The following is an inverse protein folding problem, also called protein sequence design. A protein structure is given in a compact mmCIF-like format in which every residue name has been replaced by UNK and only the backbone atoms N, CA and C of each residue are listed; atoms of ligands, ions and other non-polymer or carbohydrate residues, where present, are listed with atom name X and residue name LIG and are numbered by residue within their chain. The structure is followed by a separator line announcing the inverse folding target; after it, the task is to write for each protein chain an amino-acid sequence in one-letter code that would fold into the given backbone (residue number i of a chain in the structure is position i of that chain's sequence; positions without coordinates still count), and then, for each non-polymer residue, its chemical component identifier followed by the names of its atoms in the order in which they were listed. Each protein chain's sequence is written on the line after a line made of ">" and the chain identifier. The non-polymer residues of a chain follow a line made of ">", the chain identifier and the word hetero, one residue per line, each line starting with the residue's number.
data_IF_722278316312
#
_entry.id   IF_722278316312
#
_cell.length_a   1.000
_cell.length_b   1.000
_cell.length_c   1.000
_cell.angle_alpha   90.00
_cell.angle_beta   90.00
_cell.angle_gamma   90.00
#
_symmetry.space_group_name_H-M   'P 1'
#
loop_
_entity.id
_entity.type
_entity.pdbx_description
1 polymer ?
#
# COMPACT_ATOMS: atom_id res chain seq x y z
N UNK A 1 -7.66 22.41 3.81
CA UNK A 1 -6.22 22.21 3.07
C UNK A 1 -7.06 21.18 1.58
N UNK A 2 -6.23 21.45 0.66
CA UNK A 2 -6.54 20.99 -0.60
C UNK A 2 -5.88 19.74 -1.00
N UNK A 3 -5.63 18.87 -0.01
CA UNK A 3 -4.70 17.35 -0.27
C UNK A 3 -5.55 15.87 -0.54
N UNK A 4 -4.91 15.01 -0.99
CA UNK A 4 -5.61 13.90 -0.72
C UNK A 4 -6.10 13.75 0.67
N UNK A 5 -7.45 12.97 0.79
CA UNK A 5 -7.54 12.63 2.26
C UNK A 5 -7.99 13.66 3.23
N UNK A 6 -8.17 14.81 2.73
CA UNK A 6 -8.29 15.87 3.62
C UNK A 6 -10.24 16.10 4.35
N UNK A 7 -10.71 15.66 3.59
CA UNK A 7 -12.44 15.94 3.36
C UNK A 7 -12.51 14.43 4.97
N UNK A 8 -12.01 14.26 5.63
CA UNK A 8 -12.51 12.92 6.15
C UNK A 8 -12.36 13.39 7.81
N UNK A 9 -12.00 14.73 7.71
CA UNK A 9 -12.02 15.85 9.07
C UNK A 9 -13.50 15.72 10.47
N UNK A 10 -14.59 14.56 9.90
CA UNK A 10 -15.75 14.44 10.37
C UNK A 10 -15.58 12.96 10.70
N UNK A 11 -14.76 11.53 10.54
CA UNK A 11 -15.23 10.26 10.98
C UNK A 11 -13.78 10.06 11.95
N UNK A 12 -12.77 10.31 11.52
CA UNK A 12 -11.10 10.92 12.13
C UNK A 12 -11.48 10.72 13.74
N UNK A 13 -12.76 12.01 13.86
CA UNK A 13 -12.41 12.37 15.16
C UNK A 13 -13.09 11.52 16.29
N UNK A 14 -13.42 10.52 15.93
CA UNK A 14 -13.90 9.12 17.20
C UNK A 14 -13.26 8.20 16.89
N UNK A 15 -12.41 8.02 16.53
CA UNK A 15 -11.43 6.77 16.58
C UNK A 15 -10.29 6.99 16.98
N UNK A 16 -10.03 6.48 18.48
CA UNK A 16 -8.73 6.35 19.23
C UNK A 16 -7.96 4.94 18.40
N UNK A 17 -7.15 5.12 18.54
CA UNK A 17 -5.61 3.76 18.09
C UNK A 17 -6.38 2.74 18.94
N UNK A 18 -7.19 2.00 18.67
CA UNK A 18 -7.08 0.53 19.95
C UNK A 18 -6.57 -0.35 19.05
N UNK A 19 -5.21 -0.77 20.33
CA UNK A 19 -5.04 -2.22 20.19
C UNK A 19 -6.08 -2.88 21.01
N UNK A 20 -6.48 -4.41 20.15
CA UNK A 20 -7.14 -5.58 20.80
C UNK A 20 -6.57 -6.57 21.29
N UNK A 21 -6.44 -6.80 21.79
CA UNK A 21 -6.15 -8.51 22.37
C UNK A 21 -7.19 -9.47 21.73
N UNK A 22 -7.14 -10.36 21.30
CA UNK A 22 -7.76 -11.67 20.37
C UNK A 22 -7.43 -12.78 21.16
N UNK A 23 -8.40 -13.50 21.93
CA UNK A 23 -8.36 -15.13 22.11
C UNK A 23 -7.82 -15.67 21.17
N UNK A 24 -6.81 -16.33 21.18
CA UNK A 24 -6.18 -17.90 20.21
C UNK A 24 -7.12 -18.88 20.22
N UNK A 25 -7.88 -18.84 21.26
CA UNK A 25 -8.84 -20.56 21.25
C UNK A 25 -10.08 -20.06 20.77
N UNK A 26 -10.81 -19.02 20.33
CA UNK A 26 -12.02 -18.53 20.28
C UNK A 26 -11.79 -17.20 19.32
N UNK A 27 -11.40 -16.63 18.65
CA UNK A 27 -11.26 -15.38 17.95
C UNK A 27 -12.04 -14.07 18.98
N UNK A 28 -12.25 -14.15 20.14
CA UNK A 28 -13.25 -13.31 20.74
C UNK A 28 -12.37 -12.12 21.38
N UNK A 29 -12.26 -11.17 21.52
CA UNK A 29 -11.53 -9.83 21.48
C UNK A 29 -11.74 -10.26 22.98
N UNK A 30 -10.66 -10.20 24.15
CA UNK A 30 -10.59 -9.76 25.21
C UNK A 30 -10.97 -7.97 25.33
N UNK A 31 -11.49 -7.63 26.04
CA UNK A 31 -12.44 -6.43 26.52
C UNK A 31 -11.45 -5.21 26.84
N UNK A 32 -10.24 -5.17 26.39
CA UNK A 32 -8.77 -4.39 26.94
C UNK A 32 -8.94 -3.52 25.83
N UNK A 33 -9.49 -1.88 25.80
CA UNK A 33 -9.57 -0.90 25.01
C UNK A 33 -8.37 -0.43 25.59
N UNK A 34 -7.40 -0.15 24.41
CA UNK A 34 -5.84 0.51 24.55
C UNK A 34 -5.76 1.84 24.42
N UNK A 35 -7.36 3.43 24.77
CA UNK A 35 -7.11 4.26 24.29
C UNK A 35 -8.59 5.29 24.63
N UNK A 36 -8.64 6.21 25.13
CA UNK A 36 -9.79 6.78 25.10
C UNK A 36 -10.10 8.59 24.56
N UNK A 37 -10.34 8.89 24.25
CA UNK A 37 -10.93 10.35 23.68
C UNK A 37 -9.99 11.17 23.86
N UNK A 38 -9.34 11.36 25.29
CA UNK A 38 -8.68 12.21 26.86
C UNK A 38 -7.23 11.70 25.72
N UNK A 39 -6.60 10.82 25.33
CA UNK A 39 -5.27 10.42 24.84
C UNK A 39 -4.78 10.78 23.78
N UNK A 40 -5.57 11.24 22.57
CA UNK A 40 -5.75 11.71 21.30
C UNK A 40 -4.27 12.17 21.00
N UNK A 41 -4.38 13.27 21.58
CA UNK A 41 -3.56 14.42 21.80
C UNK A 41 -1.89 14.03 22.08
N UNK A 42 -1.94 12.58 23.33
CA UNK A 42 -0.92 12.34 23.62
C UNK A 42 -0.22 10.79 22.66
N UNK A 43 -1.05 10.48 21.39
CA UNK A 43 -0.35 9.40 20.75
C UNK A 43 -0.21 10.13 19.45
N UNK A 44 -1.05 10.75 19.05
CA UNK A 44 -0.50 12.32 17.62
C UNK A 44 0.55 12.62 17.85
N UNK A 45 1.06 12.99 18.72
CA UNK A 45 2.52 13.91 18.84
C UNK A 45 3.81 12.71 19.08
N UNK A 46 3.57 11.42 19.23
CA UNK A 46 4.28 10.69 19.07
C UNK A 46 4.87 9.85 18.08
N UNK A 47 6.13 9.36 18.12
CA UNK A 47 6.92 8.73 17.09
C UNK A 47 6.01 7.14 17.20
N UNK A 48 4.72 7.02 16.70
CA UNK A 48 4.11 5.34 16.27
C UNK A 48 5.10 5.05 15.60
N UNK A 49 4.79 3.88 15.28
CA UNK A 49 4.88 3.06 14.22
C UNK A 49 3.94 2.72 13.07
N UNK A 50 3.94 3.80 12.07
CA UNK A 50 2.96 3.63 11.20
C UNK A 50 2.93 2.68 9.97
N UNK A 51 4.10 1.68 9.96
CA UNK A 51 3.81 0.63 8.59
C UNK A 51 4.32 -0.38 9.56
N UNK A 52 3.87 -1.29 10.76
CA UNK A 52 4.08 -2.43 11.42
C UNK A 52 4.13 -3.70 10.44
N UNK A 53 5.06 -4.46 10.52
CA UNK A 53 5.47 -5.52 9.80
C UNK A 53 5.52 -7.17 10.97
N UNK A 54 6.20 -6.98 11.71
CA UNK A 54 5.78 -8.07 12.97
C UNK A 54 5.88 -7.73 14.13
N UNK A 55 5.55 -8.73 14.88
CA UNK A 55 5.37 -8.70 15.90
C UNK A 55 5.67 -9.92 17.02
N UNK A 56 6.85 -9.63 18.07
CA UNK A 56 7.08 -10.68 19.33
C UNK A 56 6.56 -10.40 20.81
N UNK A 57 6.34 -11.68 21.39
CA UNK A 57 6.66 -11.41 23.08
C UNK A 57 7.04 -11.96 23.45
N UNK A 58 7.86 -11.30 24.69
CA UNK A 58 8.46 -12.22 25.74
C UNK A 58 7.50 -12.70 26.92
N UNK A 59 6.26 -12.07 26.89
CA UNK A 59 5.55 -12.23 27.91
C UNK A 59 5.36 -11.67 29.40
N UNK A 60 5.91 -10.53 28.65
CA UNK A 60 5.98 -9.06 29.47
C UNK A 60 5.86 -7.79 29.08
N UNK A 61 6.66 -7.90 27.95
CA UNK A 61 6.77 -6.78 26.75
C UNK A 61 6.13 -7.32 24.89
N UNK A 62 5.76 -6.80 24.04
CA UNK A 62 5.66 -6.83 22.78
C UNK A 62 6.76 -5.91 22.15
N UNK A 63 7.22 -6.60 21.23
CA UNK A 63 8.50 -5.98 20.05
C UNK A 63 7.44 -5.96 18.91
N UNK A 64 7.83 -4.73 18.39
CA UNK A 64 7.27 -4.41 17.04
C UNK A 64 8.34 -3.62 16.26
N UNK A 65 8.18 -4.38 15.32
CA UNK A 65 8.77 -4.15 13.48
C UNK A 65 8.19 -3.16 12.85
N UNK A 66 8.79 -2.12 12.74
CA UNK A 66 8.51 -0.79 12.13
C UNK A 66 8.96 -0.57 10.96
N UNK A 67 9.04 -1.06 9.86
CA UNK A 67 9.19 -0.98 8.12
C UNK A 67 9.41 0.36 8.03
N UNK A 68 8.62 1.33 8.54
CA UNK A 68 8.71 2.65 8.16
C UNK A 68 10.02 3.47 9.13
N UNK A 69 10.43 2.82 9.79
CA UNK A 69 11.74 3.26 10.61
C UNK A 69 12.79 2.33 10.96
N UNK A 70 13.79 3.18 11.09
CA UNK A 70 15.37 2.35 11.85
C UNK A 70 15.22 1.92 13.24
N UNK A 71 14.19 1.21 13.75
CA UNK A 71 13.24 0.82 14.95
C UNK A 71 12.65 -0.21 15.41
N UNK A 72 12.75 -1.06 16.17
CA UNK A 72 11.85 -1.77 16.80
C UNK A 72 11.19 -1.27 17.67
N UNK A 73 9.93 -0.69 17.86
CA UNK A 73 9.08 -0.39 19.02
C UNK A 73 8.94 -1.72 19.93
N UNK A 74 9.09 -1.07 21.53
CA UNK A 74 8.73 -2.01 22.47
C UNK A 74 7.56 -1.11 23.44
N UNK A 75 6.39 -2.45 23.44
CA UNK A 75 5.02 -1.91 24.14
C UNK A 75 5.19 -2.77 25.26
N UNK A 76 5.21 -2.28 26.43
CA UNK A 76 4.59 -3.01 28.13
C UNK A 76 3.05 -2.54 27.82
N UNK A 77 2.47 -3.99 28.04
CA UNK A 77 1.08 -3.57 27.63
C UNK A 77 0.60 -3.49 28.61
N UNK A 78 1.35 -3.82 30.45
CA UNK A 78 0.62 -3.16 31.43
C UNK A 78 0.85 -1.22 31.60
N UNK A 79 1.67 -0.88 31.57
CA UNK A 79 1.88 0.38 31.54
C UNK A 79 1.85 0.91 30.02
N UNK A 80 1.97 1.22 28.94
CA UNK A 80 1.11 1.37 27.96
C UNK A 80 -0.42 1.25 27.96
N UNK A 81 -1.14 1.88 28.94
CA UNK A 81 -3.08 1.71 29.03
C UNK A 81 -3.62 2.94 29.04
N UNK A 82 -4.39 3.20 28.79
CA UNK A 82 -5.53 4.64 28.72
C UNK A 82 -5.19 5.02 30.05
N UNK A 83 -5.23 4.34 31.09
CA UNK A 83 -4.99 5.03 32.52
C UNK A 83 -3.63 5.09 33.03
N UNK A 84 -2.37 5.44 32.09
CA UNK A 84 -1.30 5.63 32.88
C UNK A 84 -1.58 7.35 33.34
N UNK A 85 -1.44 7.34 34.43
CA UNK A 85 -1.57 8.95 35.21
C UNK A 85 -0.39 9.93 34.75
N UNK A 86 0.35 9.74 33.84
CA UNK A 86 1.36 10.27 33.17
C UNK A 86 1.47 9.80 31.27
N UNK A 87 0.27 10.07 30.32
CA UNK A 87 0.53 9.19 29.10
C UNK A 87 1.84 10.17 28.34
N UNK A 88 1.94 11.39 29.06
CA UNK A 88 3.72 12.30 28.17
C UNK A 88 4.86 11.43 29.09
N UNK A 89 4.63 10.71 30.14
CA UNK A 89 5.95 9.83 30.27
C UNK A 89 6.26 8.71 29.95
N UNK A 90 5.36 7.81 30.46
CA UNK A 90 5.73 6.93 29.66
C UNK A 90 5.79 6.12 27.89
N UNK A 91 4.87 7.16 27.29
CA UNK A 91 5.46 6.90 25.54
C UNK A 91 6.03 8.12 25.71
N UNK A 92 6.83 8.62 26.01
CA UNK A 92 7.61 9.32 25.55
C UNK A 92 9.38 8.55 26.26
N UNK A 93 9.25 7.97 26.82
CA UNK A 93 10.49 7.16 27.50
C UNK A 93 10.19 5.68 26.84
N UNK A 94 9.48 5.19 25.97
CA UNK A 94 9.16 4.02 25.10
C UNK A 94 10.57 3.25 25.05
N UNK A 95 10.90 2.47 25.35
CA UNK A 95 12.54 1.76 24.90
C UNK A 95 12.21 1.44 23.45
N UNK A 96 12.97 2.13 22.76
CA UNK A 96 13.32 1.53 20.95
C UNK A 96 14.27 1.03 20.83
N UNK A 97 14.14 -0.10 20.08
CA UNK A 97 15.75 -0.79 20.23
C UNK A 97 16.03 -0.72 18.16
N UNK A 98 17.38 0.13 18.14
CA UNK A 98 17.34 1.20 16.57
C UNK A 98 18.21 -0.56 16.07
N UNK A 99 17.22 -0.16 14.93
CA UNK A 99 17.69 -1.69 14.22
C UNK A 99 17.08 -1.29 12.57
N UNK A 100 17.88 -1.24 11.28
CA UNK A 100 18.13 -0.80 10.04
C UNK A 100 16.36 -1.32 9.44
N UNK A 101 15.56 -0.60 8.89
CA UNK A 101 14.22 -0.99 8.82
C UNK A 101 13.66 -2.67 8.57
N UNK A 102 13.57 -3.12 9.80
CA UNK A 102 12.97 -4.31 10.78
C UNK A 102 11.98 -4.73 9.98
N UNK A 103 11.56 -5.85 8.94
CA UNK A 103 10.66 -6.37 8.59
C UNK A 103 10.16 -7.87 9.57
N UNK A 104 11.14 -8.59 10.30
CA UNK A 104 10.91 -9.35 10.97
C UNK A 104 11.72 -9.06 12.75
N UNK A 105 10.92 -10.03 13.42
CA UNK A 105 11.21 -10.38 15.37
C UNK A 105 11.01 -10.98 15.94
N UNK A 106 12.30 -11.64 16.35
CA UNK A 106 11.63 -13.15 17.56
C UNK A 106 12.44 -12.58 18.64
N UNK A 107 12.40 -13.23 19.92
CA UNK A 107 12.60 -13.10 21.20
C UNK A 107 13.03 -14.50 21.80
N UNK A 108 14.49 -14.44 21.74
CA UNK A 108 15.30 -15.10 22.98
C UNK A 108 14.51 -15.39 24.53
N UNK A 109 14.09 -15.45 25.46
CA UNK A 109 13.65 -15.16 26.58
C UNK A 109 14.80 -15.87 27.67
N UNK A 110 15.42 -16.78 27.03
CA UNK A 110 16.24 -17.10 27.87
C UNK A 110 17.73 -16.78 28.06
N UNK A 111 17.67 -15.92 26.86
CA UNK A 111 19.68 -14.96 26.73
C UNK A 111 19.08 -13.32 26.91
N UNK A 112 17.91 -13.26 26.76
CA UNK A 112 17.18 -11.48 26.71
C UNK A 112 17.52 -10.96 25.59
N UNK A 113 17.40 -11.69 24.43
CA UNK A 113 17.28 -10.89 23.41
C UNK A 113 16.37 -10.99 22.65
N UNK A 114 16.40 -9.98 21.46
CA UNK A 114 15.80 -9.58 20.68
C UNK A 114 16.51 -9.68 19.34
N UNK A 115 15.91 -10.47 17.97
CA UNK A 115 16.33 -11.22 16.88
C UNK A 115 15.71 -10.32 15.89
N UNK A 116 16.12 -9.41 15.15
CA UNK A 116 15.24 -8.64 14.19
C UNK A 116 15.60 -8.91 13.06
N UNK A 117 15.30 -9.00 11.53
CA UNK A 117 15.32 -9.59 10.26
C UNK A 117 15.20 -8.22 9.76
N UNK A 118 15.81 -7.59 8.63
CA UNK A 118 15.60 -6.53 7.84
C UNK A 118 15.83 -7.14 6.10
N UNK A 119 14.81 -6.91 5.72
CA UNK A 119 14.48 -7.40 4.47
C UNK A 119 15.15 -6.27 3.08
N UNK A 120 15.66 -5.15 3.86
CA UNK A 120 16.36 -4.05 2.64
C UNK A 120 17.61 -4.45 2.79
N UNK A 121 18.21 -4.75 3.93
CA UNK A 121 19.67 -4.84 4.08
C UNK A 121 20.46 -6.59 4.03
N UNK A 122 18.81 -7.32 4.17
CA UNK A 122 19.03 -8.87 4.78
C UNK A 122 19.89 -9.40 5.50
N UNK A 123 20.45 -8.85 7.29
CA UNK A 123 20.42 -8.66 8.04
C UNK A 123 19.80 -9.45 8.97
N UNK A 124 20.30 -10.16 10.10
CA UNK A 124 19.70 -10.65 12.04
C UNK A 124 20.72 -9.60 12.34
N UNK A 125 19.69 -8.49 12.98
CA UNK A 125 20.81 -8.01 14.21
C UNK A 125 19.96 -8.63 15.79
N UNK A 126 21.50 -9.00 16.22
CA UNK A 126 20.76 -9.85 17.57
C UNK A 126 21.01 -8.17 18.58
N UNK A 127 19.87 -7.77 19.41
CA UNK A 127 19.77 -6.77 20.05
C UNK A 127 19.54 -7.63 21.48
N UNK A 128 19.85 -6.53 22.48
CA UNK A 128 19.82 -7.15 23.76
C UNK A 128 17.71 -6.33 24.12
N UNK A 129 17.47 -7.13 25.07
CA UNK A 129 15.73 -6.80 25.34
C UNK A 129 15.57 -5.13 26.10
N UNK A 130 16.67 -5.00 26.97
CA UNK A 130 16.80 -3.96 27.85
C UNK A 130 17.39 -2.79 26.87
N UNK A 131 17.77 -2.72 25.67
CA UNK A 131 18.51 -2.19 25.37
C UNK A 131 19.85 -2.13 25.28
N UNK A 132 20.48 -0.88 24.28
CA UNK A 132 21.75 -1.02 24.23
C UNK A 132 22.42 -0.57 23.31
N UNK A 133 23.61 -0.15 22.41
CA UNK A 133 24.19 -0.90 21.35
C UNK A 133 23.43 -1.86 20.72
N UNK A 134 23.37 -1.91 19.17
CA UNK A 134 22.84 -3.09 18.10
C UNK A 134 24.20 -4.36 18.37
N UNK A 135 24.01 -5.76 18.64
CA UNK A 135 24.67 -6.66 19.31
C UNK A 135 25.08 -7.17 17.62
N UNK A 136 25.27 -8.48 17.68
CA UNK A 136 25.67 -9.04 16.60
C UNK A 136 25.39 -8.99 15.33
N UNK A 137 25.47 -8.46 13.92
CA UNK A 137 24.69 -8.66 12.39
C UNK A 137 25.31 -9.60 11.84
N UNK A 138 24.54 -10.37 11.64
CA UNK A 138 24.99 -11.50 10.42
C UNK A 138 24.13 -11.26 9.01
N UNK A 139 24.99 -11.10 8.25
CA UNK A 139 24.46 -10.78 7.12
C UNK A 139 24.07 -12.48 6.22
N UNK A 140 22.88 -12.28 5.91
CA UNK A 140 22.46 -13.91 5.29
C UNK A 140 22.35 -13.77 3.54
N UNK A 141 22.79 -15.09 3.32
CA UNK A 141 22.96 -15.24 1.87
C UNK A 141 21.82 -14.47 0.57
N UNK A 142 22.29 -14.19 -0.15
CA UNK A 142 21.27 -13.86 -1.18
C UNK A 142 21.25 -14.92 -2.24
N UNK A 143 19.70 -14.94 -2.82
CA UNK A 143 19.57 -15.32 -4.30
C UNK A 143 19.43 -14.22 -5.26
N UNK A 144 20.48 -14.55 -6.47
CA UNK A 144 20.07 -13.26 -7.26
C UNK A 144 21.42 -12.14 -6.77
N UNK A 145 21.04 -10.83 -7.59
CA UNK A 145 21.87 -9.44 -7.50
C UNK A 145 21.22 -8.86 -6.55
N UNK A 146 22.27 -8.05 -5.25
CA UNK A 146 21.99 -7.11 -5.38
C UNK A 146 20.71 -6.03 -5.55
N UNK A 147 19.88 -5.43 -4.82
CA UNK A 147 19.53 -3.94 -5.99
C UNK A 147 20.69 -3.14 -6.22
N UNK A 148 20.42 -2.28 -7.00
CA UNK A 148 21.42 -1.36 -6.78
C UNK A 148 21.33 -0.48 -5.83
N UNK A 149 22.29 0.90 -5.43
CA UNK A 149 22.38 1.85 -4.95
C UNK A 149 20.90 2.63 -4.55
N UNK A 150 20.54 3.50 -6.09
CA UNK A 150 19.89 3.93 -6.30
C UNK A 150 17.91 3.45 -6.02
N UNK A 151 18.22 1.69 -6.59
CA UNK A 151 17.04 1.46 -6.17
C UNK A 151 16.89 0.68 -4.40
N UNK A 152 17.95 0.85 -3.61
CA UNK A 152 18.02 0.49 -2.22
C UNK A 152 18.02 1.93 -1.59
N UNK A 153 17.76 3.13 -1.89
CA UNK A 153 17.55 4.21 -1.28
C UNK A 153 16.33 4.77 -2.00
N UNK A 154 15.68 4.72 -3.34
CA UNK A 154 14.41 4.55 -3.69
C UNK A 154 13.39 3.78 -1.93
N UNK A 155 13.40 2.09 -2.23
CA UNK A 155 13.03 1.75 -1.40
C UNK A 155 12.91 2.15 -0.09
N UNK A 156 13.82 3.10 0.51
CA UNK A 156 13.82 3.44 1.87
C UNK A 156 13.45 5.39 1.77
N UNK A 157 12.99 5.42 0.99
CA UNK A 157 12.22 6.97 0.76
C UNK A 157 10.50 5.98 0.44
N UNK A 158 10.13 5.45 0.09
CA UNK A 158 9.47 4.50 -0.24
C UNK A 158 8.40 4.38 0.74
N UNK A 159 9.12 4.19 1.71
CA UNK A 159 8.71 3.11 3.27
C UNK A 159 8.88 4.45 4.42
N UNK A 160 9.74 5.83 4.06
CA UNK A 160 9.75 6.72 5.30
C UNK A 160 8.59 7.65 5.69
N UNK A 161 7.99 6.87 7.09
CA UNK A 161 6.92 7.69 7.20
C UNK A 161 7.31 9.54 7.70
N UNK A 162 6.52 10.27 8.32
CA UNK A 162 7.11 11.55 8.95
C UNK A 162 8.04 12.62 8.20
N UNK A 163 8.50 11.72 6.95
CA UNK A 163 9.48 12.57 5.99
C UNK A 163 8.46 13.78 5.13
N UNK A 164 8.60 14.77 6.22
CA UNK A 164 7.74 16.25 5.21
C UNK A 164 7.96 16.65 4.10
N UNK A 165 9.01 16.39 3.67
CA UNK A 165 9.47 16.48 1.94
C UNK A 165 8.18 15.45 1.31
N UNK A 166 7.55 14.36 1.57
CA UNK A 166 7.10 13.33 0.98
C UNK A 166 5.35 14.10 1.18
N UNK A 167 4.89 13.98 2.72
CA UNK A 167 3.70 14.20 3.12
C UNK A 167 3.33 15.45 4.15
N UNK A 168 2.21 16.06 3.97
CA UNK A 168 2.04 16.93 4.93
C UNK A 168 1.68 16.38 6.78
N UNK A 169 1.23 15.13 6.39
CA UNK A 169 0.26 14.52 7.40
C UNK A 169 1.28 13.27 8.26
N UNK A 170 2.65 12.92 6.97
CA UNK A 170 3.79 12.54 7.71
C UNK A 170 3.20 10.76 7.04
N UNK A 171 2.62 10.66 6.15
CA UNK A 171 2.13 9.14 5.62
C UNK A 171 3.34 8.83 4.43
N UNK A 172 3.54 7.69 4.31
CA UNK A 172 4.58 7.44 3.33
C UNK A 172 4.09 6.46 2.35
N UNK A 173 5.00 6.62 0.72
CA UNK A 173 4.57 6.27 -0.24
C UNK A 173 3.38 4.46 -0.17
N UNK A 174 4.13 4.13 0.41
CA UNK A 174 3.94 2.45 1.27
C UNK A 174 2.62 2.55 2.80
N UNK A 175 2.38 3.50 2.71
CA UNK A 175 0.97 4.00 3.34
C UNK A 175 -0.49 3.43 2.74
N UNK A 176 -0.19 3.99 1.23
CA UNK A 176 -1.60 3.62 0.18
C UNK A 176 -0.96 2.30 -1.04
N UNK A 177 0.52 2.53 -0.97
CA UNK A 177 1.01 1.41 -1.85
C UNK A 177 1.42 0.10 -0.96
N UNK A 178 0.56 -0.77 -0.61
CA UNK A 178 1.27 -1.65 0.69
C UNK A 178 2.17 -2.72 -0.26
N UNK A 179 3.25 -3.06 0.03
CA UNK A 179 4.31 -3.71 -0.43
C UNK A 179 4.30 -3.78 -2.48
N UNK A 180 3.86 -1.94 -2.73
CA UNK A 180 3.72 -1.84 -4.08
C UNK A 180 2.25 -2.40 -4.34
N UNK A 181 1.42 -2.99 -3.84
CA UNK A 181 0.11 -2.77 -4.21
C UNK A 181 -0.94 -1.87 -3.96
N UNK A 182 -2.32 -1.89 -3.70
CA UNK A 182 -2.76 -0.82 -3.32
C UNK A 182 -4.12 -1.26 -1.84
N UNK A 183 -4.08 -0.16 -0.75
CA UNK A 183 -5.04 -0.15 0.06
C UNK A 183 -6.42 -0.38 -0.07
N UNK A 184 -6.90 -0.47 -1.20
CA UNK A 184 -8.51 -0.99 -1.30
C UNK A 184 -9.37 0.70 -1.06
N UNK A 185 -9.06 1.78 -1.33
CA UNK A 185 -9.45 2.80 -0.85
C UNK A 185 -9.58 3.89 -1.93
N UNK A 186 -10.74 4.81 -1.67
CA UNK A 186 -10.68 5.52 -2.81
C UNK A 186 -10.64 6.91 -1.89
N UNK A 187 -9.73 7.85 -2.44
CA UNK A 187 -9.26 8.79 -1.65
C UNK A 187 -9.81 10.21 -2.26
N UNK A 188 -10.38 11.35 -1.53
CA UNK A 188 -10.84 12.61 -2.12
C UNK A 188 -9.75 13.77 -2.45
N UNK A 189 -9.63 13.88 -3.85
CA UNK A 189 -8.57 14.90 -4.15
C UNK A 189 -9.59 16.31 -4.74
N UNK A 190 -8.73 16.84 -4.83
CA UNK A 190 -9.08 18.24 -5.44
C UNK A 190 -9.66 18.14 -7.04
N UNK A 191 -9.14 17.15 -7.66
CA UNK A 191 -9.89 16.80 -9.36
C UNK A 191 -11.07 15.33 -8.87
N UNK A 192 -11.38 15.39 -7.61
CA UNK A 192 -12.50 14.05 -7.88
C UNK A 192 -11.58 13.12 -6.91
N UNK A 193 -12.68 12.17 -6.52
CA UNK A 193 -12.50 10.75 -5.96
C UNK A 193 -11.32 10.23 -6.82
N UNK A 194 -10.46 9.75 -6.25
CA UNK A 194 -9.01 8.56 -7.07
C UNK A 194 -9.17 7.40 -6.47
N UNK A 195 -9.27 6.83 -6.76
CA UNK A 195 -8.65 5.45 -5.78
C UNK A 195 -7.00 4.88 -6.01
N UNK A 196 -6.83 4.55 -4.98
CA UNK A 196 -4.50 4.45 -5.30
C UNK A 196 -5.08 2.99 -5.91
N UNK A 197 -3.65 3.29 -7.00
CA UNK A 197 -3.12 2.00 -8.25
C UNK A 197 -2.44 1.71 -7.42
N UNK A 198 -2.79 -0.38 -7.94
CA UNK A 198 -1.49 -1.09 -7.76
C UNK A 198 -0.25 -0.62 -8.58
N UNK A 199 1.07 -0.52 -8.14
CA UNK A 199 2.17 0.01 -8.64
C UNK A 199 3.23 -1.75 -9.41
N UNK A 200 2.91 -2.41 -8.54
CA UNK A 200 3.93 -4.04 -8.77
C UNK A 200 3.05 -4.66 -9.46
N UNK A 201 4.25 -4.52 -10.89
CA UNK A 201 3.87 -5.15 -12.25
C UNK A 201 3.12 -4.42 -12.92
N UNK A 202 2.72 -3.12 -12.49
CA UNK A 202 2.26 -2.19 -13.48
C UNK A 202 2.62 -0.64 -14.56
N UNK A 203 4.14 -0.41 -13.26
CA UNK A 203 4.58 0.36 -14.15
C UNK A 203 5.33 0.48 -15.65
N UNK A 204 5.68 -0.41 -15.21
CA UNK A 204 6.56 -0.40 -17.29
C UNK A 204 6.15 -0.64 -17.95
N UNK A 205 6.12 0.33 -18.67
CA UNK A 205 5.21 0.13 -20.11
C UNK A 205 3.94 0.57 -20.62
N UNK A 206 3.59 1.53 -19.66
CA UNK A 206 2.35 1.99 -19.06
C UNK A 206 2.01 3.09 -19.01
N UNK A 207 2.78 4.09 -19.55
CA UNK A 207 2.76 5.71 -19.38
C UNK A 207 1.88 6.19 -20.32
N UNK A 208 1.23 7.08 -20.53
CA UNK A 208 1.74 8.21 -19.12
C UNK A 208 0.71 7.88 -18.07
N UNK A 209 1.53 8.71 -17.03
CA UNK A 209 1.29 8.08 -15.64
C UNK A 209 -0.06 9.58 -14.99
N UNK A 210 -0.59 9.28 -13.64
CA UNK A 210 -1.78 9.70 -13.50
C UNK A 210 -3.27 9.51 -14.10
N UNK A 211 -4.41 9.62 -13.39
CA UNK A 211 -5.99 8.89 -13.54
C UNK A 211 -6.05 9.85 -15.33
N UNK A 212 -5.65 10.61 -15.82
CA UNK A 212 -5.75 11.44 -16.51
C UNK A 212 -4.85 11.42 -17.86
N UNK A 213 -3.63 10.86 -17.75
CA UNK A 213 -2.40 10.37 -18.44
C UNK A 213 -1.52 11.92 -18.40
N UNK A 214 -1.68 12.17 -17.13
CA UNK A 214 -0.96 14.26 -17.45
C UNK A 214 0.04 14.26 -17.16
N UNK A 215 1.10 12.95 -16.78
CA UNK A 215 2.88 13.38 -16.36
C UNK A 215 3.50 12.30 -17.82
N UNK A 216 3.84 12.37 -18.36
CA UNK A 216 4.84 11.78 -19.46
C UNK A 216 6.16 11.13 -18.63
N UNK A 217 6.21 11.21 -17.28
CA UNK A 217 7.57 10.58 -16.63
C UNK A 217 6.75 10.19 -15.31
N UNK A 218 7.87 9.17 -14.81
CA UNK A 218 7.51 8.39 -13.29
C UNK A 218 7.64 9.46 -12.44
N UNK A 219 9.11 10.59 -12.83
CA UNK A 219 9.64 11.17 -11.63
C UNK A 219 8.73 12.23 -11.46
N UNK A 220 7.82 13.25 -12.65
CA UNK A 220 7.38 13.89 -12.46
C UNK A 220 5.63 13.56 -12.27
N UNK A 221 5.19 12.33 -11.87
CA UNK A 221 4.33 11.77 -11.73
C UNK A 221 4.08 11.95 -10.19
N UNK A 222 5.84 11.40 -9.29
CA UNK A 222 5.51 10.91 -8.29
C UNK A 222 5.88 12.74 -7.86
N UNK A 223 6.90 13.72 -8.33
CA UNK A 223 6.46 15.17 -7.85
C UNK A 223 5.25 15.57 -7.99
N UNK A 224 4.52 15.38 -8.46
CA UNK A 224 3.44 16.19 -8.67
C UNK A 224 1.85 15.32 -7.33
N UNK A 225 2.35 14.42 -7.21
CA UNK A 225 1.72 12.94 -6.03
C UNK A 225 2.34 13.80 -4.53
N UNK A 226 3.58 13.91 -4.49
CA UNK A 226 4.21 14.58 -3.09
C UNK A 226 3.27 16.29 -2.95
N UNK A 227 3.43 16.99 -4.27
CA UNK A 227 2.46 18.01 -3.94
C UNK A 227 0.90 17.98 -3.18
N UNK A 228 0.40 17.05 -4.13
CA UNK A 228 -0.81 16.96 -3.65
C UNK A 228 -1.17 16.13 -2.12
N UNK A 229 -0.20 15.09 -1.74
CA UNK A 229 -0.35 15.03 -0.10
C UNK A 229 0.34 16.05 0.72
N UNK A 230 0.60 17.50 0.37
CA UNK A 230 1.20 18.52 1.01
C UNK A 230 2.62 18.59 1.51
N UNK A 231 3.36 17.70 0.75
CA UNK A 231 5.00 17.32 0.93
C UNK A 231 5.38 18.55 0.67
N UNK A 232 6.89 19.38 0.80
CA UNK A 232 7.76 19.83 0.76
C UNK A 232 8.49 19.59 -0.54
N UNK A 233 8.62 18.77 -0.83
CA UNK A 233 9.08 18.19 -2.12
C UNK A 233 10.73 17.63 -1.49
N UNK A 234 11.03 16.56 -2.77
CA UNK A 234 12.38 15.86 -2.77
C UNK A 234 13.12 17.03 -3.74
N UNK A 235 14.08 16.19 -3.86
CA UNK A 235 15.14 17.08 -4.83
C UNK A 235 15.12 16.08 -5.64
N UNK A 236 15.37 16.48 -7.32
CA UNK A 236 15.57 15.37 -8.74
C UNK A 236 16.02 13.89 -8.15
N UNK A 237 17.25 13.87 -7.47
CA UNK A 237 17.80 12.96 -7.67
C UNK A 237 17.19 11.57 -6.85
N UNK A 238 16.43 12.40 -5.86
CA UNK A 238 15.69 11.58 -4.97
C UNK A 238 14.32 10.96 -5.01
N UNK A 239 13.73 11.98 -6.21
CA UNK A 239 12.53 11.43 -7.44
C UNK A 239 13.21 10.39 -8.20
N UNK A 240 14.29 10.39 -8.91
CA UNK A 240 14.46 9.33 -9.18
C UNK A 240 15.31 7.97 -8.62
N UNK A 241 15.29 8.17 -7.82
CA UNK A 241 15.86 6.99 -6.91
C UNK A 241 14.24 6.49 -6.29
N UNK A 242 13.32 7.18 -6.47
CA UNK A 242 11.71 6.34 -5.92
C UNK A 242 11.19 5.77 -7.13
N UNK A 243 11.39 6.54 -8.45
CA UNK A 243 11.24 5.91 -9.81
C UNK A 243 11.59 4.62 -9.88
N UNK A 244 13.10 4.79 -9.88
CA UNK A 244 13.45 3.11 -10.12
C UNK A 244 13.44 2.24 -8.79
N UNK A 245 12.86 2.60 -8.09
CA UNK A 245 12.63 1.81 -7.12
C UNK A 245 11.02 1.06 -7.22
N UNK A 246 9.57 1.66 -7.55
CA UNK A 246 8.82 1.64 -7.96
C UNK A 246 8.59 1.03 -9.45
N UNK A 247 9.79 1.40 -10.22
CA UNK A 247 9.94 0.39 -11.95
C UNK A 247 10.25 -0.78 -11.46
N UNK A 248 11.06 -0.75 -10.52
CA UNK A 248 11.85 -2.39 -10.01
C UNK A 248 10.91 -3.40 -9.14
N UNK A 249 9.71 -2.96 -8.92
CA UNK A 249 8.73 -3.83 -8.04
C UNK A 249 8.33 -4.93 -8.90
N UNK A 250 9.01 -6.20 -8.18
CA UNK A 250 8.15 -7.20 -9.24
C UNK A 250 6.79 -7.44 -8.65
N UNK A 251 5.96 -7.92 -10.28
CA UNK A 251 4.52 -8.43 -10.02
C UNK A 251 4.51 -9.62 -9.12
N UNK A 252 3.14 -10.23 -8.74
CA UNK A 252 2.96 -11.45 -7.85
C UNK A 252 3.38 -12.43 -9.41
N UNK A 253 3.48 -13.55 -8.84
CA UNK A 253 3.50 -14.90 -9.68
C UNK A 253 2.39 -15.32 -10.35
N UNK A 254 1.91 -15.14 -11.57
CA UNK A 254 0.90 -15.65 -12.31
C UNK A 254 0.96 -17.15 -11.97
N UNK A 255 0.31 -18.11 -11.72
CA UNK A 255 0.67 -19.63 -11.50
C UNK A 255 -0.46 -20.31 -11.97
N UNK A 256 -1.60 -20.05 -12.52
CA UNK A 256 -2.44 -21.19 -12.92
C UNK A 256 -2.58 -20.61 -14.51
N UNK A 257 -3.01 -21.97 -15.46
CA UNK A 257 -3.41 -21.63 -16.66
C UNK A 257 -4.80 -21.20 -16.98
N UNK A 258 -5.45 -21.03 -17.87
CA UNK A 258 -6.90 -20.30 -17.81
C UNK A 258 -7.75 -21.41 -17.69
N UNK A 259 -9.24 -22.04 -16.88
CA UNK A 259 -10.04 -21.60 -16.86
C UNK A 259 -10.51 -22.42 -18.59
N UNK A 260 -11.52 -23.40 -18.78
CA UNK A 260 -12.68 -22.99 -19.73
C UNK A 260 -12.95 -21.75 -19.80
N UNK A 261 -13.20 -21.37 -18.38
CA UNK A 261 -14.69 -20.83 -18.52
C UNK A 261 -13.54 -19.02 -18.91
N UNK A 262 -12.26 -18.88 -18.15
CA UNK A 262 -11.49 -17.95 -18.96
C UNK A 262 -11.42 -18.33 -20.39
N UNK A 263 -11.20 -19.32 -20.70
CA UNK A 263 -10.53 -19.06 -22.14
C UNK A 263 -11.74 -18.08 -22.90
N UNK A 264 -13.24 -19.08 -22.78
CA UNK A 264 -14.63 -18.47 -23.36
C UNK A 264 -13.89 -17.03 -23.02
N UNK A 265 -14.22 -16.40 -21.71
CA UNK A 265 -14.52 -15.51 -21.85
C UNK A 265 -13.10 -14.09 -22.68
N UNK A 266 -11.95 -14.87 -22.32
CA UNK A 266 -10.91 -13.89 -23.90
C UNK A 266 -11.63 -14.15 -24.95
N UNK A 267 -12.51 -14.90 -25.47
CA UNK A 267 -13.03 -14.84 -26.96
C UNK A 267 -14.13 -13.69 -26.62
N UNK A 268 -14.78 -13.59 -25.75
CA UNK A 268 -15.76 -12.13 -25.37
C UNK A 268 -14.97 -11.10 -25.44
N UNK A 269 -13.96 -11.06 -24.77
CA UNK A 269 -13.15 -10.06 -24.55
C UNK A 269 -12.54 -9.31 -26.00
N UNK A 270 -12.03 -10.19 -26.98
CA UNK A 270 -11.66 -9.64 -27.99
C UNK A 270 -12.46 -9.33 -29.09
N UNK A 271 -13.36 -9.65 -28.61
CA UNK A 271 -14.87 -9.55 -29.47
C UNK A 271 -15.03 -8.24 -30.23
N UNK A 272 -15.14 -7.95 -31.51
CA UNK A 272 -16.10 -6.81 -32.41
C UNK A 272 -16.93 -6.19 -31.95
N UNK A 273 -18.16 -7.29 -31.13
CA UNK A 273 -19.18 -6.72 -30.75
C UNK A 273 -19.15 -6.05 -28.89
N UNK A 274 -17.78 -6.71 -28.71
CA UNK A 274 -18.02 -6.04 -26.69
C UNK A 274 -16.59 -4.88 -27.10
N UNK A 275 -15.85 -5.11 -27.89
CA UNK A 275 -14.75 -3.68 -28.50
C UNK A 275 -13.84 -3.37 -26.98
N UNK A 276 -13.81 -4.11 -26.23
CA UNK A 276 -12.67 -4.50 -25.18
C UNK A 276 -11.46 -4.27 -25.12
N UNK A 277 -10.78 -5.39 -26.31
CA UNK A 277 -9.28 -4.62 -26.53
C UNK A 277 -8.86 -3.83 -27.69
N UNK A 278 -10.08 -2.86 -27.97
CA UNK A 278 -9.90 -1.49 -28.75
C UNK A 278 -9.12 -0.63 -28.06
N UNK A 279 -9.34 -0.51 -26.49
CA UNK A 279 -8.52 0.36 -25.29
C UNK A 279 -7.62 -0.81 -24.48
N UNK A 280 -8.42 -1.78 -24.59
CA UNK A 280 -7.13 -2.99 -23.74
C UNK A 280 -6.55 -3.50 -24.25
N UNK A 281 -5.61 -3.40 -24.95
CA UNK A 281 -4.75 -4.46 -25.82
C UNK A 281 -3.32 -5.02 -25.50
N UNK A 282 -3.59 -6.27 -25.40
CA UNK A 282 -2.73 -7.45 -24.75
C UNK A 282 -1.22 -7.00 -24.86
N UNK A 283 -1.08 -6.50 -26.28
CA UNK A 283 0.45 -6.28 -26.22
C UNK A 283 1.22 -5.28 -25.44
N UNK A 284 -0.15 -4.48 -25.41
CA UNK A 284 0.57 -3.08 -24.84
C UNK A 284 0.33 -3.38 -22.59
N UNK A 285 0.40 -4.28 -22.70
CA UNK A 285 0.06 -4.58 -20.91
C UNK A 285 -1.57 -4.47 -20.70
N UNK A 286 -2.33 -4.50 -21.99
CA UNK A 286 -4.45 -4.51 -21.89
C UNK A 286 -4.32 -2.84 -21.40
N UNK A 287 -3.55 -2.21 -22.20
CA UNK A 287 -3.60 -0.50 -22.59
C UNK A 287 -3.26 0.16 -23.80
N UNK A 288 -4.29 1.03 -24.04
CA UNK A 288 -3.61 1.70 -25.33
C UNK A 288 -3.13 3.23 -24.74
N UNK A 289 -2.60 3.50 -23.50
CA UNK A 289 -1.82 4.69 -23.06
C UNK A 289 -2.36 6.16 -23.51
N UNK A 290 -3.50 5.99 -23.88
CA UNK A 290 -4.67 7.62 -24.43
C UNK A 290 -5.73 7.31 -23.43
N UNK A 291 -5.86 8.73 -23.23
CA UNK A 291 -7.26 9.30 -22.48
C UNK A 291 -8.44 9.00 -23.14
N UNK A 292 -9.48 8.46 -22.81
CA UNK A 292 -10.76 8.44 -23.03
C UNK A 292 -12.13 9.11 -21.95
N UNK A 293 -13.08 9.63 -22.67
CA UNK A 293 -14.47 10.16 -21.60
C UNK A 293 -15.04 8.60 -21.51
N UNK A 294 -15.30 8.38 -20.14
CA UNK A 294 -15.98 7.32 -19.72
C UNK A 294 -17.52 7.43 -19.51
N UNK A 295 -18.26 8.68 -20.28
CA UNK A 295 -19.47 8.97 -20.36
C UNK A 295 -19.73 9.87 -21.70
N UNK A 296 -21.01 9.48 -22.33
CA UNK A 296 -21.41 10.58 -23.14
C UNK A 296 -21.64 11.51 -22.90
N UNK A 297 -20.74 12.56 -23.71
CA UNK A 297 -20.60 13.72 -23.58
C UNK A 297 -19.74 14.82 -22.13
N UNK A 298 -19.15 13.63 -21.71
CA UNK A 298 -18.27 14.22 -20.95
C UNK A 298 -16.81 14.61 -21.39
N UNK A 299 -16.57 15.89 -20.80
CA UNK A 299 -15.49 17.02 -20.86
C UNK A 299 -14.24 16.21 -20.33
N UNK A 300 -14.34 15.60 -19.34
CA UNK A 300 -13.23 14.80 -18.83
C UNK A 300 -12.84 13.82 -18.80
N UNK A 301 -11.71 13.23 -19.11
CA UNK A 301 -10.92 12.18 -19.49
C UNK A 301 -9.75 11.44 -18.68
N UNK A 302 -9.81 9.62 -18.88
CA UNK A 302 -8.74 9.75 -18.16
C UNK A 302 -8.45 8.20 -18.79
N UNK A 303 -6.81 8.49 -18.53
CA UNK A 303 -6.37 7.19 -19.33
C UNK A 303 -6.62 6.10 -19.07
N UNK A 304 -6.58 4.88 -20.08
CA UNK A 304 -6.79 3.39 -19.78
C UNK A 304 -6.08 3.31 -18.73
N UNK A 305 -5.90 2.31 -18.16
CA UNK A 305 -5.06 1.96 -16.61
C UNK A 305 -4.90 0.14 -17.74
N UNK A 306 -3.43 -0.42 -17.67
CA UNK A 306 -3.37 -1.46 -17.90
C UNK A 306 -4.79 -2.53 -16.92
N UNK A 307 -4.59 -3.28 -17.64
CA UNK A 307 -5.84 -4.70 -16.93
C UNK A 307 -4.33 -5.42 -16.31
N UNK A 308 -3.58 -5.52 -16.22
CA UNK A 308 -2.95 -6.08 -15.42
C UNK A 308 -2.95 -6.17 -14.19
N UNK A 309 -3.13 -7.54 -13.35
CA UNK A 309 -3.35 -7.96 -11.99
C UNK A 309 -4.92 -7.48 -11.52
N UNK A 310 -5.73 -6.85 -12.76
CA UNK A 310 -7.14 -5.90 -12.41
C UNK A 310 -7.93 -7.05 -11.88
N UNK A 311 -7.97 -8.47 -11.96
CA UNK A 311 -8.18 -9.61 -10.64
C UNK A 311 -8.46 -9.08 -8.84
N UNK A 312 -7.66 -8.28 -8.57
CA UNK A 312 -6.89 -8.16 -7.23
C UNK A 312 -7.21 -6.34 -7.22
N UNK A 313 -7.65 -5.36 -7.73
CA UNK A 313 -7.50 -4.27 -7.41
C UNK A 313 -8.80 -3.70 -7.14
N UNK A 314 -9.44 -4.53 -6.66
CA UNK A 314 -11.24 -3.43 -6.21
C UNK A 314 -10.77 -2.36 -5.21
N UNK A 315 -11.63 -1.42 -5.22
CA UNK A 315 -12.60 -1.14 -6.08
C UNK A 315 -12.16 -0.66 -7.71
N UNK A 316 -13.14 -1.05 -8.70
CA UNK A 316 -12.73 -0.51 -9.82
C UNK A 316 -13.58 1.23 -10.59
N UNK A 317 -12.81 1.54 -11.60
CA UNK A 317 -12.76 2.96 -12.16
C UNK A 317 -11.67 3.77 -11.06
N UNK A 318 -11.97 4.94 -11.62
CA UNK A 318 -10.63 6.25 -11.36
C UNK A 318 -11.57 6.53 -9.51
N UNK A 319 -12.83 6.10 -9.44
CA UNK A 319 -13.60 6.60 -8.07
C UNK A 319 -14.15 5.55 -7.73
N UNK A 320 -13.62 4.21 -7.71
CA UNK A 320 -13.91 2.70 -6.82
C UNK A 320 -15.44 2.89 -7.15
N UNK A 321 -16.10 3.50 -8.25
CA UNK A 321 -17.67 3.40 -7.95
C UNK A 321 -18.18 1.47 -8.47
N UNK A 322 -17.30 0.80 -8.60
CA UNK A 322 -18.05 -0.77 -8.55
C UNK A 322 -17.09 -1.21 -7.73
N UNK A 323 -17.33 -2.10 -6.79
CA UNK A 323 -17.11 -2.73 -6.14
C UNK A 323 -16.21 -4.56 -6.24
N UNK A 324 -17.17 -4.64 -7.41
CA UNK A 324 -16.36 -6.18 -7.88
C UNK A 324 -16.29 -5.87 -9.73
N UNK A 325 -15.72 -6.76 -10.10
CA UNK A 325 -16.06 -7.28 -11.72
C UNK A 325 -17.10 -7.25 -12.00
N UNK A 326 -17.85 -7.98 -11.67
CA UNK A 326 -19.85 -8.37 -12.04
C UNK A 326 -20.40 -6.95 -12.02
N UNK A 327 -19.93 -6.42 -11.10
CA UNK A 327 -20.81 -4.95 -10.92
C UNK A 327 -20.48 -4.14 -12.10
N UNK A 328 -18.75 -4.08 -12.10
CA UNK A 328 -18.44 -3.25 -13.47
C UNK A 328 -18.74 -3.60 -14.72
N UNK A 329 -18.86 -5.09 -15.08
CA UNK A 329 -19.30 -5.66 -16.36
C UNK A 329 -20.36 -5.82 -16.36
N UNK A 330 -21.18 -5.80 -15.35
CA UNK A 330 -22.86 -5.39 -15.78
C UNK A 330 -23.62 -3.68 -16.29
N UNK A 331 -22.18 -3.17 -15.95
CA UNK A 331 -22.51 -1.41 -16.57
C UNK A 331 -21.79 -0.84 -17.68
N UNK A 332 -20.98 -1.68 -17.98
CA UNK A 332 -19.99 -2.17 -19.11
C UNK A 332 -21.02 -2.13 -20.24
N UNK A 333 -21.97 -0.52 -21.15
CA UNK A 333 -22.10 -0.28 -22.39
C UNK A 333 -22.20 1.45 -22.81
N UNK A 334 -22.25 1.22 -23.39
CA UNK A 334 -21.46 2.35 -24.93
C UNK A 334 -20.30 2.89 -25.03
N UNK A 335 -19.84 3.66 -23.78
CA UNK A 335 -18.29 4.10 -23.61
C UNK A 335 -17.35 3.20 -23.91
N UNK A 336 -17.43 2.04 -22.45
CA UNK A 336 -16.05 1.66 -22.31
C UNK A 336 -17.08 0.39 -22.30
N UNK A 337 -16.66 -0.58 -23.98
CA UNK A 337 -17.04 -1.70 -23.98
C UNK A 337 -19.12 -1.68 -24.09
N UNK A 338 -18.87 -2.86 -24.52
CA UNK A 338 -20.65 -2.95 -24.95
C UNK A 338 -21.51 -4.74 -24.05
N UNK A 339 -21.50 -4.74 -23.58
CA UNK A 339 -21.96 -6.16 -22.84
C UNK A 339 -23.20 -6.72 -22.24
N UNK A 340 -24.25 -5.43 -23.11
CA UNK A 340 -26.01 -5.44 -22.74
C UNK A 340 -25.93 -6.66 -23.36
N UNK A 341 -25.59 -6.99 -24.69
CA UNK A 341 -26.24 -8.08 -25.52
C UNK A 341 -25.31 -9.56 -24.84
N UNK A 342 -24.87 -9.13 -23.73
CA UNK A 342 -24.34 -10.85 -23.66
C UNK A 342 -25.14 -11.46 -22.63
N UNK A 343 -25.04 -12.80 -23.14
CA UNK A 343 -26.24 -13.68 -21.72
C UNK A 343 -25.22 -13.68 -19.95
N UNK A 344 -25.79 -13.48 -19.27
CA UNK A 344 -25.09 -14.28 -17.87
C UNK A 344 -24.31 -14.80 -17.74
N UNK A 345 -24.26 -15.99 -18.53
CA UNK A 345 -23.05 -16.77 -18.69
C UNK A 345 -21.58 -16.37 -18.92
N UNK A 346 -22.14 -15.69 -20.47
CA UNK A 346 -20.87 -15.15 -20.80
C UNK A 346 -20.19 -13.76 -20.22
N UNK A 347 -21.40 -13.05 -19.70
CA UNK A 347 -20.32 -12.00 -18.57
C UNK A 347 -19.94 -12.50 -17.70
N UNK A 348 -20.18 -13.94 -17.14
CA UNK A 348 -19.27 -14.63 -15.96
C UNK A 348 -18.31 -14.76 -16.67
N UNK A 349 -18.35 -15.52 -17.90
CA UNK A 349 -17.00 -16.06 -17.93
C UNK A 349 -15.86 -14.45 -18.26
N UNK A 350 -16.37 -13.91 -19.18
CA UNK A 350 -15.86 -12.51 -18.94
C UNK A 350 -14.68 -12.03 -17.69
N UNK A 351 -15.54 -12.40 -16.95
CA UNK A 351 -15.52 -11.97 -15.51
C UNK A 351 -14.25 -12.82 -15.22
N UNK A 352 -14.44 -14.12 -15.40
CA UNK A 352 -13.40 -15.26 -15.26
C UNK A 352 -12.03 -14.83 -15.84
N UNK A 353 -11.86 -14.24 -17.16
CA UNK A 353 -10.90 -13.65 -17.64
C UNK A 353 -9.99 -12.67 -17.49
N UNK A 354 -10.58 -11.53 -16.93
CA UNK A 354 -10.59 -10.54 -16.15
C UNK A 354 -9.91 -11.00 -15.00
N UNK A 355 -10.30 -11.73 -14.29
CA UNK A 355 -9.45 -12.22 -13.12
C UNK A 355 -8.38 -12.84 -13.69
N UNK A 356 -7.84 -13.21 -14.69
CA UNK A 356 -6.81 -13.91 -14.90
C UNK A 356 -5.54 -12.83 -14.89
N UNK A 357 -5.76 -11.72 -15.54
CA UNK A 357 -5.14 -10.62 -16.18
C UNK A 357 -4.18 -9.99 -14.77
#
# INVERSE_FOLDING_TARGET
>A
STGYGTSEASTLDSHVPFVQRVRASDGQPTTTVFSGPDDRACFEGQRACLLPRAVAEDGARLYVACLDSDEILVVDPKADTEHAPACKKALKDRLRLGVERPTGVAVDRERGQVIAFSSFTRRLTLLSAEGGTAGVVVDLPRVGAAPSSAVAAGRKLFHETRDRRISGDGRACASCHVDGREDGLVWPTPTGARQTPMLAGRIEGTGPYGWSGEHASLPVHIKATIKNLGGKGLPDEDLERLAAYVASMRAPSRRAPLSAAAQRGRLVFESEQTECSTCHVERSRFTDGDAHALDRGSRTRFDTPSLAFVGQTAPYFHDGRYATLEALVDKCDGVMGHTKHLTEPQRADLVAFLRTL
#
